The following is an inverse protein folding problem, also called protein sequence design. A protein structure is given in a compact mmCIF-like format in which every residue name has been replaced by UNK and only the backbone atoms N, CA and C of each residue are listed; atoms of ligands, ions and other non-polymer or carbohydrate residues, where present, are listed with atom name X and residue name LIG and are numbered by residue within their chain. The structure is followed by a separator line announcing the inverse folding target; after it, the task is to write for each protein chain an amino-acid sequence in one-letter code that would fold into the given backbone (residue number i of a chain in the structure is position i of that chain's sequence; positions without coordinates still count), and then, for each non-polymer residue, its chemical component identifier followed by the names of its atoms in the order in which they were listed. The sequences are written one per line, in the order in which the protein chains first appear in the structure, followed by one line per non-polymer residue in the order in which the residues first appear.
data_IF_746757745451
#
_entry.id   IF_746757745451
#
_cell.length_a   1.000
_cell.length_b   1.000
_cell.length_c   1.000
_cell.angle_alpha   90.00
_cell.angle_beta   90.00
_cell.angle_gamma   90.00
#
_symmetry.space_group_name_H-M   'P 1'
#
loop_
_entity.id
_entity.type
_entity.pdbx_description
1 polymer ?
#
# COMPACT_ATOMS: atom_id res chain seq x y z
N UNK A 1 -17.92 15.10 11.15
CA UNK A 1 -16.38 15.89 10.26
C UNK A 1 -17.14 16.45 8.73
N UNK A 2 -16.39 17.03 8.62
CA UNK A 2 -17.25 18.10 7.65
C UNK A 2 -16.30 17.84 5.73
N UNK A 3 -15.01 17.90 6.42
CA UNK A 3 -14.05 16.97 5.73
C UNK A 3 -13.00 16.36 6.03
N UNK A 4 -12.27 15.59 4.85
CA UNK A 4 -11.31 14.36 5.18
C UNK A 4 -9.66 15.19 4.44
N UNK A 5 -8.60 15.37 5.43
CA UNK A 5 -7.24 15.85 4.98
C UNK A 5 -7.09 14.60 3.24
N UNK A 6 -7.26 13.27 3.49
CA UNK A 6 -7.06 12.56 2.25
C UNK A 6 -7.77 11.43 2.23
N UNK A 7 -8.69 11.47 0.61
CA UNK A 7 -9.44 10.63 0.58
C UNK A 7 -8.94 10.03 -1.16
N UNK A 8 -9.17 8.78 -0.81
CA UNK A 8 -8.56 7.09 -1.62
C UNK A 8 -9.92 6.68 -2.74
N UNK A 9 -9.30 6.34 -3.76
CA UNK A 9 -10.02 5.52 -4.47
C UNK A 9 -8.94 3.84 -3.68
N UNK A 10 -9.77 3.03 -2.96
CA UNK A 10 -9.35 2.18 -2.29
C UNK A 10 -8.78 1.36 -3.54
N UNK A 11 -9.54 0.98 -4.43
CA UNK A 11 -8.88 -0.53 -5.37
C UNK A 11 -8.97 0.15 -6.94
N UNK A 12 -8.70 -0.31 -7.88
CA UNK A 12 -8.63 -0.25 -9.16
C UNK A 12 -9.74 -0.84 -9.79
N UNK A 13 -10.99 -1.26 -8.81
CA UNK A 13 -11.73 -2.45 -9.17
C UNK A 13 -13.11 -1.23 -8.76
N UNK A 14 -14.13 -2.08 -10.12
CA UNK A 14 -15.81 -1.75 -9.65
C UNK A 14 -16.38 -2.66 -8.99
N UNK A 15 -17.54 -2.77 -8.46
CA UNK A 15 -18.73 -3.98 -8.03
C UNK A 15 -20.04 -3.37 -8.44
N UNK A 16 -20.85 -4.37 -8.64
CA UNK A 16 -22.05 -4.24 -9.12
C UNK A 16 -22.88 -3.29 -7.70
N UNK A 17 -23.70 -2.65 -8.09
CA UNK A 17 -24.74 -1.68 -7.00
C UNK A 17 -25.28 -2.92 -6.20
N UNK A 18 -25.01 -2.56 -4.95
CA UNK A 18 -25.59 -3.18 -3.98
C UNK A 18 -25.14 -3.48 -2.74
N UNK A 19 -25.58 -4.36 -1.25
CA UNK A 19 -25.25 -4.40 -0.44
C UNK A 19 -23.74 -5.16 -0.48
N UNK A 20 -22.16 -4.24 0.26
CA UNK A 20 -21.33 -5.15 0.40
C UNK A 20 -21.13 -6.47 0.76
N UNK A 21 -21.35 -7.19 -0.02
CA UNK A 21 -21.22 -8.88 0.51
C UNK A 21 -19.75 -9.18 0.71
N UNK A 22 -18.76 -9.44 1.84
CA UNK A 22 -17.58 -10.03 1.95
C UNK A 22 -17.42 -11.57 2.28
N UNK A 23 -16.47 -12.38 1.37
CA UNK A 23 -15.62 -12.23 0.25
C UNK A 23 -17.01 -11.80 -1.14
N UNK A 24 -16.17 -11.12 -2.00
CA UNK A 24 -16.92 -10.51 -2.90
C UNK A 24 -17.27 -11.87 -3.77
N UNK A 25 -18.06 -11.86 -4.38
CA UNK A 25 -18.36 -12.49 -5.96
C UNK A 25 -17.53 -12.51 -7.07
N UNK A 26 -17.03 -12.99 -7.74
CA UNK A 26 -15.85 -12.96 -9.16
C UNK A 26 -17.03 -12.48 -10.32
N UNK A 27 -18.16 -12.23 -10.38
CA UNK A 27 -18.88 -11.85 -11.58
C UNK A 27 -19.75 -10.86 -10.81
N UNK A 28 -19.60 -10.52 -9.89
CA UNK A 28 -19.43 -8.76 -9.49
C UNK A 28 -18.84 -7.27 -9.62
N UNK A 29 -17.39 -8.56 -10.09
CA UNK A 29 -16.45 -7.69 -10.14
C UNK A 29 -16.97 -6.97 -11.78
N UNK A 30 -16.86 -5.98 -12.04
CA UNK A 30 -17.07 -4.96 -13.31
C UNK A 30 -15.95 -4.24 -13.77
N UNK A 31 -15.46 -3.66 -14.86
CA UNK A 31 -14.71 -2.46 -15.25
C UNK A 31 -14.68 -1.38 -14.53
N UNK A 32 -13.37 -1.07 -14.34
CA UNK A 32 -13.52 0.51 -13.41
C UNK A 32 -13.25 1.47 -14.30
N UNK A 33 -14.32 2.70 -14.48
CA UNK A 33 -14.18 4.02 -15.10
C UNK A 33 -12.91 5.19 -14.21
N UNK A 34 -11.69 4.84 -14.70
CA UNK A 34 -10.92 5.45 -14.22
C UNK A 34 -11.21 7.09 -14.36
N UNK A 35 -11.87 7.17 -15.19
CA UNK A 35 -11.98 9.45 -15.97
C UNK A 35 -12.95 9.19 -15.11
N UNK A 36 -13.83 8.63 -15.23
CA UNK A 36 -15.47 8.90 -14.63
C UNK A 36 -15.56 8.99 -13.48
N UNK A 37 -14.50 8.12 -12.34
CA UNK A 37 -14.42 8.02 -11.05
C UNK A 37 -13.21 9.51 -10.39
N UNK A 38 -12.14 9.66 -11.15
CA UNK A 38 -11.35 10.55 -10.94
C UNK A 38 -12.01 11.50 -11.14
N UNK A 39 -12.94 12.10 -11.90
CA UNK A 39 -13.85 13.43 -12.13
C UNK A 39 -14.25 13.63 -11.12
N UNK A 40 -15.26 12.60 -10.24
CA UNK A 40 -15.94 12.59 -8.82
C UNK A 40 -14.99 13.16 -7.91
N UNK A 41 -14.12 12.23 -8.18
CA UNK A 41 -12.48 12.72 -6.95
C UNK A 41 -12.16 14.29 -6.94
N UNK A 42 -12.03 14.74 -7.98
CA UNK A 42 -11.41 16.17 -8.40
C UNK A 42 -12.55 17.10 -7.97
N UNK A 43 -13.91 16.63 -8.49
CA UNK A 43 -15.38 17.38 -7.36
C UNK A 43 -15.16 17.51 -6.12
N UNK A 44 -15.24 16.38 -5.62
CA UNK A 44 -15.10 16.40 -4.13
C UNK A 44 -13.54 17.22 -3.61
N UNK A 45 -12.81 17.54 -3.84
CA UNK A 45 -11.67 18.39 -3.75
C UNK A 45 -11.78 19.64 -3.73
N UNK A 46 -12.58 19.62 -5.13
CA UNK A 46 -13.28 21.45 -5.59
C UNK A 46 -13.86 21.68 -5.03
N UNK A 47 -15.09 21.13 -4.20
CA UNK A 47 -15.79 21.06 -2.80
C UNK A 47 -15.38 21.31 -1.74
N UNK A 48 -14.11 21.06 -1.52
CA UNK A 48 -13.11 21.35 -0.18
C UNK A 48 -13.89 20.32 0.81
N UNK A 49 -14.28 18.86 -0.21
CA UNK A 49 -15.17 17.47 0.89
C UNK A 49 -13.68 16.82 1.19
N UNK A 50 -12.87 16.92 0.32
CA UNK A 50 -11.21 16.38 0.53
C UNK A 50 -10.15 17.18 0.56
N UNK A 51 -9.22 17.59 1.22
CA UNK A 51 -7.93 18.08 0.93
C UNK A 51 -7.10 18.03 0.10
N UNK A 52 -6.90 16.58 -0.05
CA UNK A 52 -6.33 15.69 -0.70
C UNK A 52 -6.82 14.76 -1.35
N UNK A 53 -6.67 14.47 -2.64
CA UNK A 53 -7.02 13.16 -3.42
C UNK A 53 -6.50 11.93 -3.74
N UNK A 54 -6.10 10.94 -3.28
CA UNK A 54 -5.24 9.68 -4.04
C UNK A 54 -6.11 8.27 -4.90
N UNK A 55 -5.14 7.79 -4.75
CA UNK A 55 -5.29 6.07 -4.40
C UNK A 55 -5.05 5.34 -3.81
N UNK A 56 -5.00 4.09 -3.98
CA UNK A 56 -4.53 2.58 -3.41
C UNK A 56 -4.56 1.83 -4.26
N UNK A 57 -3.69 0.70 -3.94
CA UNK A 57 -2.90 -0.69 -4.43
C UNK A 57 -3.05 -0.49 -6.46
N UNK A 58 -2.82 1.20 -6.77
CA UNK A 58 -2.61 1.17 -7.67
C UNK A 58 -1.07 0.87 -8.42
N UNK A 59 -0.75 0.19 -9.52
CA UNK A 59 0.26 -0.26 -10.23
C UNK A 59 0.99 0.82 -10.94
N UNK A 60 2.18 0.80 -11.32
CA UNK A 60 2.51 1.99 -12.18
C UNK A 60 1.51 2.16 -13.76
N UNK A 61 1.08 0.62 -14.46
CA UNK A 61 0.13 0.70 -15.61
C UNK A 61 -1.34 2.19 -15.07
N UNK A 62 -2.00 1.59 -13.71
CA UNK A 62 -2.87 2.49 -13.49
C UNK A 62 -2.99 3.47 -13.20
N UNK A 63 -1.57 4.11 -12.41
CA UNK A 63 -1.01 5.44 -12.47
C UNK A 63 -0.96 6.45 -14.22
N UNK A 64 -0.29 5.21 -14.72
CA UNK A 64 -0.30 5.69 -16.13
C UNK A 64 -1.82 6.70 -17.14
N UNK A 65 -2.82 5.56 -16.58
CA UNK A 65 -3.86 5.69 -17.51
C UNK A 65 -4.45 6.57 -16.37
N UNK A 66 -4.49 6.94 -15.19
CA UNK A 66 -5.16 7.79 -14.42
C UNK A 66 -4.45 9.03 -14.88
N UNK A 67 -3.29 9.21 -14.63
CA UNK A 67 -2.58 10.65 -14.96
C UNK A 67 -3.08 11.19 -16.49
N UNK A 68 -3.30 10.03 -17.56
CA UNK A 68 -3.37 10.89 -18.85
C UNK A 68 -4.63 11.62 -18.88
N UNK A 69 -5.74 11.03 -17.27
CA UNK A 69 -7.23 11.56 -17.55
C UNK A 69 -7.46 12.84 -16.44
N UNK A 70 -6.44 13.10 -15.74
CA UNK A 70 -6.26 13.38 -14.49
C UNK A 70 -5.95 15.45 -14.42
N UNK A 71 -6.88 15.97 -14.02
CA UNK A 71 -6.53 17.40 -14.05
C UNK A 71 -5.80 18.03 -12.63
N UNK A 72 -5.77 17.14 -11.56
CA UNK A 72 -5.75 16.88 -10.47
C UNK A 72 -4.81 15.65 -10.46
N UNK A 73 -3.23 15.68 -10.30
CA UNK A 73 -2.90 14.50 -10.16
C UNK A 73 -2.78 13.83 -8.70
N UNK A 74 -2.96 12.37 -8.43
CA UNK A 74 -3.53 11.71 -7.02
C UNK A 74 -1.96 12.29 -6.48
N UNK A 75 -2.00 13.12 -4.63
CA UNK A 75 -0.91 12.98 -4.36
C UNK A 75 -0.74 11.91 -3.43
N UNK A 76 -1.22 10.97 -3.13
CA UNK A 76 -0.97 9.89 -2.49
C UNK A 76 -1.34 8.37 -3.25
N UNK A 77 -0.29 7.62 -3.26
CA UNK A 77 -0.63 6.21 -3.56
C UNK A 77 -0.40 5.64 -2.77
N UNK A 78 -0.97 5.04 -1.92
CA UNK A 78 -1.18 4.14 -0.81
C UNK A 78 -1.32 2.53 -1.41
N UNK A 79 -0.39 1.87 -0.21
CA UNK A 79 0.24 0.37 -1.66
C UNK A 79 1.05 -0.42 -0.18
N UNK A 80 1.18 -1.54 -0.67
CA UNK A 80 1.46 -2.58 0.51
C UNK A 80 3.49 -2.36 0.29
N UNK A 81 3.67 -2.08 1.49
CA UNK A 81 5.41 -1.56 1.17
C UNK A 81 5.75 -1.83 2.60
N UNK A 82 6.75 -2.90 2.51
CA UNK A 82 7.58 -3.06 3.66
C UNK A 82 9.17 -3.53 3.20
N UNK A 83 9.77 -4.39 4.33
CA UNK A 83 11.40 -4.65 3.67
C UNK A 83 11.55 -5.96 2.72
N UNK A 84 10.14 -6.83 2.85
CA UNK A 84 10.06 -7.94 1.82
C UNK A 84 9.48 -7.60 0.64
N UNK A 85 8.74 -6.68 0.86
CA UNK A 85 7.97 -6.09 -0.59
C UNK A 85 8.17 -4.79 -0.59
N UNK A 86 9.34 -4.76 -1.59
CA UNK A 86 9.71 -3.28 -1.57
C UNK A 86 9.53 -2.00 -2.36
N UNK A 87 8.60 -2.64 -3.87
CA UNK A 87 7.77 -1.83 -4.65
C UNK A 87 9.07 -0.98 -5.12
N UNK A 88 10.52 -0.55 -5.56
CA UNK A 88 11.03 0.10 -6.14
C UNK A 88 11.09 0.49 -7.40
N UNK A 89 10.37 -0.18 -8.37
CA UNK A 89 9.85 0.28 -9.64
C UNK A 89 8.41 1.33 -9.14
N UNK A 90 7.75 0.99 -8.61
CA UNK A 90 6.70 1.63 -7.88
C UNK A 90 7.10 3.11 -7.32
N UNK A 91 7.85 3.19 -6.48
CA UNK A 91 8.68 4.26 -5.60
C UNK A 91 8.81 5.03 -6.50
N UNK A 92 9.79 4.59 -7.60
CA UNK A 92 10.46 5.35 -8.62
C UNK A 92 9.80 6.26 -9.33
N UNK A 93 8.95 5.75 -10.13
CA UNK A 93 7.30 5.96 -10.82
C UNK A 93 6.98 7.49 -10.15
N UNK A 94 6.42 6.62 -8.79
CA UNK A 94 5.30 7.78 -8.02
C UNK A 94 6.51 9.12 -7.88
N UNK A 95 7.45 9.19 -7.14
CA UNK A 95 8.83 10.05 -7.13
C UNK A 95 8.96 11.04 -8.26
N UNK A 96 9.05 10.30 -10.05
CA UNK A 96 8.95 10.96 -10.86
C UNK A 96 7.70 12.05 -11.27
N UNK A 97 6.79 11.36 -10.59
CA UNK A 97 5.19 12.21 -11.05
C UNK A 97 4.82 13.01 -9.91
N UNK A 98 5.65 13.35 -8.82
CA UNK A 98 5.52 14.13 -7.49
C UNK A 98 4.13 13.51 -6.84
N UNK A 99 3.81 12.08 -6.89
CA UNK A 99 3.07 10.85 -6.01
C UNK A 99 3.31 10.48 -4.54
N UNK A 100 2.92 10.51 -3.91
CA UNK A 100 3.54 10.34 -2.01
C UNK A 100 3.16 8.88 -1.98
N UNK A 101 4.42 8.15 -1.71
CA UNK A 101 3.57 6.77 -1.29
C UNK A 101 3.49 6.41 0.50
N UNK A 102 2.54 5.90 0.55
CA UNK A 102 1.98 5.61 1.68
C UNK A 102 2.12 4.39 2.21
N UNK A 103 2.58 3.85 2.71
CA UNK A 103 3.24 2.17 3.41
C UNK A 103 2.24 1.84 3.73
N UNK A 104 1.26 0.66 3.00
CA UNK A 104 0.26 0.08 4.20
C UNK A 104 0.82 -1.41 4.99
N UNK A 105 0.34 -2.10 5.74
CA UNK A 105 1.08 -3.55 6.13
C UNK A 105 2.86 -3.73 6.34
N UNK A 106 3.07 -2.28 6.90
CA UNK A 106 4.54 -2.13 6.91
C UNK A 106 4.98 -3.29 7.86
N UNK A 107 4.51 -3.74 8.88
CA UNK A 107 5.06 -5.03 10.22
C UNK A 107 4.59 -6.14 8.72
N UNK A 108 4.29 -6.63 7.71
CA UNK A 108 4.03 -7.82 6.96
C UNK A 108 2.77 -8.15 6.67
N UNK A 109 1.91 -7.33 7.55
CA UNK A 109 0.43 -7.57 7.77
C UNK A 109 -0.37 -8.69 8.58
N UNK A 110 -1.34 -9.27 8.83
CA UNK A 110 -1.79 -10.03 9.49
C UNK A 110 -1.40 -11.31 9.49
N UNK A 111 -1.30 -12.47 9.93
CA UNK A 111 -0.80 -13.63 9.66
C UNK A 111 -2.23 -14.43 9.30
N UNK A 112 -2.85 -14.41 8.23
CA UNK A 112 -4.12 -14.02 7.83
C UNK A 112 -3.87 -16.08 7.69
N UNK A 113 -2.77 -16.28 6.53
CA UNK A 113 -2.45 -17.81 6.06
C UNK A 113 -1.62 -18.79 6.88
N UNK A 114 -1.39 -18.20 8.25
CA UNK A 114 -0.92 -19.22 9.18
C UNK A 114 0.73 -19.55 9.23
N UNK A 115 1.63 -19.10 7.58
CA UNK A 115 2.74 -19.38 7.20
C UNK A 115 3.65 -18.60 8.08
N UNK A 116 3.03 -17.67 9.04
CA UNK A 116 4.16 -16.58 10.00
C UNK A 116 3.93 -15.31 9.62
N UNK A 117 4.99 -14.55 10.03
CA UNK A 117 4.62 -13.06 9.75
C UNK A 117 6.87 -13.15 9.10
N UNK A 118 6.32 -13.00 7.60
CA UNK A 118 7.94 -12.90 6.61
C UNK A 118 8.74 -11.18 6.77
N UNK A 119 8.33 -10.37 7.65
CA UNK A 119 8.87 -9.06 8.22
C UNK A 119 9.49 -9.23 9.50
N UNK A 120 8.31 -9.63 10.53
CA UNK A 120 9.09 -9.81 11.45
C UNK A 120 9.43 -10.62 12.18
N UNK A 121 9.58 -12.34 11.45
CA UNK A 121 10.27 -13.28 11.64
C UNK A 121 11.61 -12.84 10.52
N UNK A 122 12.27 -11.92 9.86
CA UNK A 122 13.13 -11.78 9.30
C UNK A 122 14.48 -12.00 9.72
N UNK A 123 15.32 -13.17 9.76
CA UNK A 123 16.22 -12.82 10.84
C UNK A 123 17.31 -12.12 10.51
N UNK A 124 17.30 -11.28 9.16
CA UNK A 124 18.07 -10.28 8.73
C UNK A 124 17.63 -8.99 9.59
N UNK A 125 16.41 -9.30 9.28
CA UNK A 125 15.69 -7.64 9.94
C UNK A 125 16.13 -7.78 11.92
N UNK A 126 16.43 -9.00 12.19
CA UNK A 126 16.69 -9.52 13.60
C UNK A 126 17.85 -9.01 13.75
N UNK A 127 18.95 -9.03 13.02
CA UNK A 127 20.30 -8.85 13.02
C UNK A 127 20.26 -7.45 13.10
N UNK A 128 19.84 -6.90 12.19
CA UNK A 128 20.19 -5.35 12.48
C UNK A 128 19.15 -4.37 13.58
N UNK A 129 18.27 -4.89 14.20
CA UNK A 129 17.27 -4.93 14.71
C UNK A 129 18.43 -4.84 16.44
N UNK A 130 18.82 -6.11 16.33
CA UNK A 130 19.93 -6.14 17.99
C UNK A 130 21.42 -5.40 17.67
N UNK A 131 21.66 -5.30 16.62
CA UNK A 131 22.85 -4.43 16.16
C UNK A 131 22.38 -2.56 16.20
N UNK A 132 21.13 -2.54 16.12
CA UNK A 132 20.76 -0.91 16.64
C UNK A 132 20.21 -0.87 17.96
N UNK A 133 19.88 -1.70 18.66
CA UNK A 133 19.41 -1.85 20.29
C UNK A 133 17.97 -1.19 19.94
N UNK A 134 17.15 -1.84 18.56
CA UNK A 134 16.03 -1.18 18.06
C UNK A 134 15.23 -2.60 18.52
N UNK A 135 13.84 -2.69 17.88
CA UNK A 135 13.49 -3.53 17.39
C UNK A 135 12.66 -3.97 16.20
N UNK A 136 12.47 -5.33 15.45
CA UNK A 136 12.31 -5.38 14.45
C UNK A 136 11.21 -4.76 13.72
N UNK A 137 10.23 -4.43 14.39
CA UNK A 137 9.21 -3.66 14.29
C UNK A 137 9.49 -1.81 13.77
N UNK A 138 10.29 -1.70 14.48
CA UNK A 138 10.94 -0.38 14.06
C UNK A 138 12.20 0.02 13.08
N UNK A 139 12.92 -0.89 13.02
CA UNK A 139 13.66 -1.13 11.59
C UNK A 139 13.69 -1.36 10.71
N UNK A 140 11.71 -1.94 10.85
CA UNK A 140 10.99 -2.36 9.55
C UNK A 140 10.34 -0.87 9.07
N UNK A 141 10.15 -0.15 10.04
CA UNK A 141 9.37 1.66 9.98
C UNK A 141 10.07 2.18 9.59
N UNK A 142 11.68 2.20 10.18
CA UNK A 142 12.53 3.38 9.80
C UNK A 142 13.11 2.94 8.78
N UNK A 143 12.99 1.78 8.33
CA UNK A 143 13.33 1.80 6.20
C UNK A 143 12.46 1.97 5.61
N UNK A 144 11.57 2.07 5.89
CA UNK A 144 10.39 2.96 5.08
C UNK A 144 10.80 4.24 4.96
N UNK A 145 10.63 4.84 6.00
CA UNK A 145 10.86 6.06 6.22
C UNK A 145 11.83 7.10 5.79
N UNK A 146 13.21 6.08 5.73
CA UNK A 146 14.56 6.27 4.92
C UNK A 146 14.02 6.20 3.39
N UNK A 147 13.34 5.03 2.95
CA UNK A 147 12.87 5.47 1.68
C UNK A 147 11.94 6.39 0.86
N UNK A 148 11.86 7.21 2.01
CA UNK A 148 10.88 8.82 1.34
C UNK A 148 9.19 8.68 1.57
N UNK A 149 8.91 6.92 2.01
CA UNK A 149 7.14 6.72 2.28
C UNK A 149 6.83 6.95 3.93
N UNK A 150 5.50 6.93 3.85
CA UNK A 150 4.84 6.98 5.29
C UNK A 150 4.42 5.89 5.53
N UNK A 151 5.11 5.26 6.64
CA UNK A 151 4.79 3.82 7.04
C UNK A 151 2.57 4.26 7.76
N UNK A 152 2.22 3.11 7.25
CA UNK A 152 0.98 3.46 8.20
C UNK A 152 0.75 1.99 8.72
N UNK A 153 0.83 1.84 10.26
CA UNK A 153 1.42 1.12 10.89
C UNK A 153 0.31 1.02 12.33
N UNK A 154 -0.71 -0.37 12.43
CA UNK A 154 -1.68 -0.19 13.20
C UNK A 154 -1.42 -1.27 14.52
N UNK A 155 -1.83 -0.46 15.67
CA UNK A 155 -1.54 -1.34 16.74
C UNK A 155 -2.61 -0.82 17.77
N UNK A 156 -3.13 -1.63 18.78
CA UNK A 156 -4.05 -1.40 19.44
C UNK A 156 -3.12 -1.34 21.15
N UNK A 157 -2.03 -2.25 21.14
CA UNK A 157 -1.52 -1.61 22.42
C UNK A 157 -0.62 -0.29 22.17
N UNK A 158 -0.98 0.20 23.81
CA UNK A 158 -0.20 1.65 23.73
C UNK A 158 1.13 1.82 23.57
N UNK A 159 1.90 0.44 24.40
CA UNK A 159 3.44 0.34 24.43
C UNK A 159 4.06 0.05 22.96
N UNK A 160 3.38 -0.61 21.97
CA UNK A 160 3.71 -0.46 21.00
C UNK A 160 3.46 0.49 19.82
N UNK A 161 2.38 1.83 20.08
CA UNK A 161 1.83 2.38 19.70
C UNK A 161 3.37 3.68 20.00
N UNK A 162 3.43 3.51 21.13
CA UNK A 162 4.71 4.34 21.35
C UNK A 162 6.21 4.08 20.70
N UNK A 163 6.38 2.23 20.89
CA UNK A 163 7.52 1.72 20.10
C UNK A 163 7.52 2.20 18.82
N UNK A 164 7.00 2.49 18.08
CA UNK A 164 6.38 2.36 16.52
C UNK A 164 6.74 4.34 16.49
N UNK A 165 6.92 4.70 17.23
CA UNK A 165 7.02 6.54 16.90
C UNK A 165 8.50 6.46 17.08
N UNK A 166 8.94 5.76 17.82
CA UNK A 166 10.63 5.50 18.03
C UNK A 166 11.70 5.38 17.13
N UNK A 167 11.02 5.60 16.11
CA UNK A 167 12.07 5.59 14.77
C UNK A 167 12.95 6.59 13.99
N UNK A 168 12.67 7.97 14.85
CA UNK A 168 13.81 9.36 14.33
C UNK A 168 14.70 9.63 14.88
N UNK A 169 14.73 9.49 16.04
CA UNK A 169 16.17 9.25 16.76
C UNK A 169 17.53 8.85 16.32
N UNK A 170 17.44 8.22 15.44
CA UNK A 170 18.13 6.79 14.59
C UNK A 170 18.20 6.62 13.40
N UNK A 171 19.25 6.02 12.73
CA UNK A 171 18.85 5.83 11.85
C UNK A 171 19.72 4.63 11.12
N UNK A 172 19.62 4.29 9.97
CA UNK A 172 19.79 2.68 9.07
C UNK A 172 21.20 3.24 8.50
N UNK A 173 21.91 2.44 8.54
CA UNK A 173 23.70 2.47 7.83
C UNK A 173 23.26 1.94 6.30
N UNK A 174 24.32 2.23 5.22
CA UNK A 174 24.42 1.80 4.09
C UNK A 174 24.16 0.21 4.19
N UNK A 175 25.44 -0.28 5.12
CA UNK A 175 25.26 -1.77 5.39
C UNK A 175 23.97 -2.20 5.67
N UNK A 176 23.29 -1.76 6.68
CA UNK A 176 21.79 -2.69 6.43
C UNK A 176 20.65 -1.90 5.43
N UNK A 177 20.86 -1.06 4.59
CA UNK A 177 20.47 -0.73 3.70
C UNK A 177 20.34 -1.33 2.55
N UNK A 178 21.86 -1.53 2.42
CA UNK A 178 22.34 -3.00 1.52
C UNK A 178 21.72 -4.52 2.31
N UNK A 179 21.93 -4.77 2.98
CA UNK A 179 21.24 -6.43 3.43
C UNK A 179 19.77 -6.28 3.34
N UNK A 180 18.94 -4.99 3.84
CA UNK A 180 17.68 -5.11 3.45
C UNK A 180 17.45 -4.91 1.85
N UNK A 181 17.73 -4.35 1.22
CA UNK A 181 17.79 -4.47 -0.10
C UNK A 181 18.15 -6.31 -0.77
N UNK A 182 18.30 -6.80 -0.10
CA UNK A 182 18.69 -7.87 -1.01
C UNK A 182 17.31 -9.18 -0.13
N UNK A 183 16.79 -8.64 0.65
CA UNK A 183 15.44 -9.70 0.92
C UNK A 183 15.16 -9.83 -0.39
N UNK A 184 14.62 -11.58 -0.32
CA UNK A 184 13.45 -11.87 -1.20
C UNK A 184 12.54 -11.22 -1.30
N UNK A 185 11.97 -10.93 -2.33
CA UNK A 185 10.61 -9.99 -2.82
C UNK A 185 9.29 -10.80 -2.84
N UNK A 186 8.69 -10.40 -1.94
CA UNK A 186 7.12 -11.53 -1.66
C UNK A 186 5.82 -10.57 -1.60
N UNK A 187 5.24 -10.06 -2.85
CA UNK A 187 3.92 -9.46 -2.57
C UNK A 187 2.84 -10.66 -1.56
N UNK A 188 2.24 -9.63 -0.75
CA UNK A 188 1.28 -10.84 0.81
C UNK A 188 0.05 -10.40 0.15
N UNK A 189 -0.69 -9.08 -0.22
CA UNK A 189 -1.83 -8.64 -0.81
C UNK A 189 -1.96 -8.23 -2.07
N UNK A 190 -2.93 -10.18 -1.81
CA UNK A 190 -3.58 -9.86 -2.99
C UNK A 190 -5.05 -9.98 -3.55
N UNK A 191 -5.40 -9.02 -4.30
CA UNK A 191 -6.88 -8.54 -4.71
C UNK A 191 -7.57 -10.30 -4.81
N UNK A 192 -7.49 -10.64 -5.21
CA UNK A 192 -7.78 -11.49 -5.38
C UNK A 192 -8.16 -12.61 -4.42
N UNK A 193 -7.17 -12.68 -3.57
CA UNK A 193 -7.26 -13.76 -1.88
C UNK A 193 -7.90 -12.45 -0.86
N UNK A 194 -7.95 -11.66 -1.14
CA UNK A 194 -8.55 -9.91 0.11
C UNK A 194 -10.14 -10.19 -0.33
N UNK A 195 -10.22 -9.74 -1.78
CA UNK A 195 -11.63 -9.24 -2.41
C UNK A 195 -12.24 -10.14 -2.10
N UNK A 196 -12.31 -11.46 -3.24
CA UNK A 196 -12.87 -12.13 -3.81
C UNK A 196 -13.10 -13.45 -3.14
N UNK A 197 -14.07 -14.13 -3.38
CA UNK A 197 -14.61 -15.80 -3.31
C UNK A 197 -13.69 -16.32 -4.66
N UNK A 198 -13.58 -17.96 -3.35
CA UNK A 198 -12.84 -18.69 -4.48
C UNK A 198 -13.70 -19.13 -5.54
N UNK A 199 -14.73 -19.45 -4.97
CA UNK A 199 -16.25 -19.47 -6.22
C UNK A 199 -16.26 -18.49 -7.15
N UNK A 200 -16.69 -18.63 -8.53
CA UNK A 200 -16.86 -18.30 -9.17
C UNK A 200 -15.92 -17.71 -10.67
N UNK A 201 -16.52 -17.48 -11.20
CA UNK A 201 -15.31 -16.63 -12.65
C UNK A 201 -15.75 -14.97 -13.00
N UNK A 202 -14.44 -14.13 -13.58
CA UNK A 202 -14.45 -12.97 -13.75
C UNK A 202 -15.33 -12.81 -14.90
N UNK A 203 -16.36 -12.18 -15.09
CA UNK A 203 -16.90 -12.45 -16.60
C UNK A 203 -16.77 -11.07 -17.03
N UNK A 204 -16.10 -9.61 -16.50
CA UNK A 204 -16.12 -8.70 -17.18
C UNK A 204 -14.80 -7.90 -16.66
N UNK A 205 -14.00 -7.97 -15.69
CA UNK A 205 -13.13 -7.48 -15.13
C UNK A 205 -11.86 -8.26 -15.12
N UNK A 206 -10.51 -7.97 -15.55
CA UNK A 206 -9.57 -8.42 -15.43
C UNK A 206 -8.62 -8.02 -14.09
N UNK A 207 -8.28 -9.21 -13.29
CA UNK A 207 -7.37 -8.88 -12.46
C UNK A 207 -6.02 -8.52 -12.52
N UNK A 208 -5.08 -9.13 -13.82
CA UNK A 208 -4.24 -9.69 -14.03
C UNK A 208 -3.24 -8.00 -13.71
N UNK A 209 -3.93 -7.03 -14.28
CA UNK A 209 -3.18 -5.52 -13.95
C UNK A 209 -3.26 -5.18 -12.35
N UNK A 210 -4.00 -5.88 -11.77
CA UNK A 210 -3.68 -4.98 -10.32
C UNK A 210 -3.00 -6.57 -9.55
N UNK A 211 -2.29 -7.41 -10.10
CA UNK A 211 -1.42 -8.37 -9.61
C UNK A 211 -0.45 -8.23 -10.17
N UNK A 212 0.19 -7.61 -10.94
CA UNK A 212 1.44 -6.73 -11.31
C UNK A 212 2.45 -6.84 -10.41
N UNK A 213 3.56 -7.60 -10.01
CA UNK A 213 4.95 -7.83 -9.57
C UNK A 213 5.30 -7.43 -10.51
N UNK A 214 5.78 -5.79 -9.86
CA UNK A 214 6.81 -4.87 -10.51
C UNK A 214 8.24 -5.01 -9.78
N UNK A 215 9.05 -5.48 -10.52
CA UNK A 215 10.59 -5.93 -9.48
C UNK A 215 10.80 -4.18 -9.77
#
# INVERSE_FOLDING_TARGET
MEYVDLYLIHWPISLKPGPAVFPVKREDAVPFDFAGVWRAMEECHRLGLAKAIGVSNFTTSHLHKLLAAATVPPAVNQVEMNPVWQQRKLREYCAEKGIHVAAYSPLGGQNWSGDGNAVLDSEVLAEIAKARGKTVAQVALRWIYEQGATPIVKSFSKERLKENLGIFDWGLTDDDLRKIGQIPQKKIVRAETVLFSAEGEFTSADLAEMEIVEE
#
